data_IF_890483579967
#
_entry.id   IF_890483579967
#
_cell.length_a   1.000
_cell.length_b   1.000
_cell.length_c   1.000
_cell.angle_alpha   90.00
_cell.angle_beta   90.00
_cell.angle_gamma   90.00
#
_symmetry.space_group_name_H-M   'P 1'
#
loop_
_entity.id
_entity.type
_entity.pdbx_description
1 polymer ?
#
# COMPACT_ATOMS: atom_id res chain seq x y z
N UNK A 1 -14.23 9.02 14.25
CA UNK A 1 -14.68 10.61 14.61
C UNK A 1 -16.29 10.64 15.33
N UNK A 2 -15.87 12.06 16.13
CA UNK A 2 -17.10 12.38 16.75
C UNK A 2 -18.29 12.37 16.21
N UNK A 3 -19.70 11.63 16.66
CA UNK A 3 -20.34 10.64 16.20
C UNK A 3 -20.33 9.20 15.62
N UNK A 4 -19.77 9.14 14.87
CA UNK A 4 -19.34 7.51 14.38
C UNK A 4 -19.57 6.67 14.94
N UNK A 5 -20.46 5.33 14.99
CA UNK A 5 -21.09 4.14 15.38
C UNK A 5 -19.95 3.02 14.89
N UNK A 6 -19.40 2.59 15.94
CA UNK A 6 -18.25 1.41 15.69
C UNK A 6 -19.38 0.20 15.67
N UNK A 7 -19.37 -0.73 14.01
CA UNK A 7 -20.18 -1.72 14.06
C UNK A 7 -19.19 -2.78 14.33
N UNK A 8 -18.08 -2.62 13.56
CA UNK A 8 -16.88 -4.17 13.57
C UNK A 8 -15.70 -3.22 13.95
N UNK A 9 -14.78 -3.94 15.12
CA UNK A 9 -13.44 -3.96 15.18
C UNK A 9 -12.46 -4.97 15.00
N UNK A 10 -12.02 -4.65 13.58
CA UNK A 10 -11.21 -5.80 12.90
C UNK A 10 -10.00 -5.53 13.35
N UNK A 11 -8.96 -6.34 12.89
CA UNK A 11 -7.77 -6.76 12.62
C UNK A 11 -6.60 -5.16 11.99
N UNK A 12 -7.27 -5.20 11.23
CA UNK A 12 -6.53 -4.76 9.98
C UNK A 12 -8.04 -3.48 9.61
N UNK A 13 -8.99 -3.04 9.84
CA UNK A 13 -10.32 -2.35 9.46
C UNK A 13 -10.98 -1.82 10.97
N UNK A 14 -11.79 -0.67 11.12
CA UNK A 14 -12.72 -0.64 11.71
C UNK A 14 -13.72 -0.35 11.06
N UNK A 15 -14.64 -0.88 10.72
CA UNK A 15 -16.02 -0.22 10.49
C UNK A 15 -17.16 0.03 10.69
N UNK A 16 -17.31 1.56 10.39
CA UNK A 16 -18.30 2.48 11.57
C UNK A 16 -19.48 2.91 10.64
N UNK A 17 -20.26 3.73 11.23
CA UNK A 17 -21.44 4.12 10.56
C UNK A 17 -21.42 5.94 10.75
N UNK A 18 -20.96 6.88 9.90
CA UNK A 18 -20.68 7.99 10.07
C UNK A 18 -21.85 8.65 9.37
N UNK A 19 -22.30 9.47 10.54
CA UNK A 19 -23.34 10.42 9.55
C UNK A 19 -23.01 11.47 9.22
N UNK A 20 -23.78 11.97 7.65
CA UNK A 20 -23.19 12.84 7.20
C UNK A 20 -24.74 13.83 7.21
N UNK A 21 -24.21 15.41 6.80
CA UNK A 21 -25.60 16.09 6.63
C UNK A 21 -25.38 16.25 5.29
N UNK A 22 -26.70 16.05 4.14
CA UNK A 22 -26.54 16.43 2.61
C UNK A 22 -26.38 17.52 2.58
N UNK A 23 -26.28 18.06 1.65
CA UNK A 23 -26.55 19.71 1.02
C UNK A 23 -28.54 20.53 0.76
N UNK A 24 -28.95 19.18 1.41
CA UNK A 24 -30.44 19.35 1.36
C UNK A 24 -30.71 19.81 2.92
N UNK A 25 -29.92 19.32 3.73
CA UNK A 25 -29.97 19.37 5.11
C UNK A 25 -30.35 17.88 5.91
N UNK A 26 -30.70 16.78 4.74
CA UNK A 26 -30.89 15.57 4.98
C UNK A 26 -29.99 14.93 6.13
N UNK A 27 -30.35 14.32 7.00
CA UNK A 27 -29.11 12.96 8.06
C UNK A 27 -29.17 11.82 7.00
N UNK A 28 -28.36 11.66 6.46
CA UNK A 28 -28.02 9.97 6.14
C UNK A 28 -26.92 9.82 6.83
N UNK A 29 -26.69 7.95 6.82
CA UNK A 29 -25.62 7.40 7.07
C UNK A 29 -24.51 6.91 6.17
N UNK A 30 -23.30 6.44 6.64
CA UNK A 30 -22.05 6.04 5.41
C UNK A 30 -21.63 4.89 6.09
N UNK A 31 -21.91 3.87 5.66
CA UNK A 31 -20.80 2.82 5.98
C UNK A 31 -19.09 3.55 5.58
N UNK A 32 -18.38 3.93 6.67
CA UNK A 32 -16.72 3.74 6.41
C UNK A 32 -15.66 2.53 6.85
N UNK A 33 -15.03 2.43 6.22
CA UNK A 33 -13.83 1.17 6.68
C UNK A 33 -12.66 2.79 7.20
N UNK A 34 -12.47 2.39 8.72
CA UNK A 34 -11.49 3.16 9.32
C UNK A 34 -9.94 2.15 8.94
N UNK A 35 -8.84 2.60 8.52
CA UNK A 35 -7.85 2.20 8.19
C UNK A 35 -6.16 2.52 8.67
N UNK A 36 -5.87 2.41 9.59
CA UNK A 36 -4.09 3.07 9.57
C UNK A 36 -3.68 4.14 8.87
N UNK A 37 -3.74 3.60 7.45
CA UNK A 37 -2.86 4.10 6.20
C UNK A 37 -1.80 2.53 6.14
N UNK A 38 -1.07 3.15 4.76
CA UNK A 38 -0.14 2.54 4.52
C UNK A 38 0.82 2.31 3.60
N UNK A 39 2.05 2.11 3.29
CA UNK A 39 3.09 1.99 2.34
C UNK A 39 3.28 1.40 1.11
N UNK A 40 3.26 2.39 0.08
CA UNK A 40 4.08 1.18 -1.33
C UNK A 40 5.70 1.62 -1.85
N UNK A 41 5.97 1.01 -2.05
CA UNK A 41 7.80 0.91 -2.58
C UNK A 41 7.90 0.78 -3.70
N UNK A 42 8.31 1.47 -4.32
CA UNK A 42 8.95 1.79 -6.48
C UNK A 42 10.59 1.19 -5.97
N UNK A 43 11.38 0.04 -5.90
CA UNK A 43 12.35 -0.54 -5.68
C UNK A 43 12.79 -0.21 -7.07
N UNK A 44 14.35 0.64 -7.26
CA UNK A 44 14.89 0.51 -8.06
C UNK A 44 16.19 0.10 -8.45
N UNK A 45 16.73 -1.03 -8.68
CA UNK A 45 17.80 -1.75 -9.04
C UNK A 45 19.07 -0.51 -9.74
N UNK A 46 20.31 -1.08 -9.41
CA UNK A 46 21.51 0.03 -9.90
C UNK A 46 21.53 0.11 -11.34
N UNK A 47 20.54 -0.76 -12.24
CA UNK A 47 20.92 -1.33 -14.00
C UNK A 47 19.61 -0.57 -14.07
N UNK A 48 18.47 -0.29 -13.63
CA UNK A 48 17.22 1.08 -13.17
C UNK A 48 16.10 0.08 -13.54
N UNK A 49 16.21 -1.20 -14.00
CA UNK A 49 15.26 -2.18 -13.25
C UNK A 49 14.45 -2.06 -12.51
N UNK A 50 12.96 -2.46 -12.39
CA UNK A 50 12.14 -1.87 -10.85
C UNK A 50 11.60 -3.52 -10.80
N UNK A 51 11.73 -3.42 -9.04
CA UNK A 51 11.40 -4.91 -8.33
C UNK A 51 10.05 -4.89 -8.13
N UNK A 52 9.26 -6.16 -8.94
CA UNK A 52 7.59 -5.96 -8.39
C UNK A 52 7.73 -7.55 -7.68
N UNK A 53 6.72 -8.00 -7.50
CA UNK A 53 6.33 -8.95 -6.32
C UNK A 53 5.24 -9.33 -7.07
N UNK A 54 5.51 -10.89 -7.36
CA UNK A 54 4.03 -11.76 -7.27
C UNK A 54 3.36 -12.26 -5.95
N UNK A 55 2.30 -11.36 -5.55
CA UNK A 55 1.58 -11.59 -4.09
C UNK A 55 0.50 -12.63 -4.16
N UNK A 56 -0.19 -13.38 -3.36
CA UNK A 56 -1.19 -14.21 -3.18
C UNK A 56 -2.36 -13.38 -2.45
N UNK A 57 -3.19 -12.74 -2.92
CA UNK A 57 -4.05 -12.05 -2.61
C UNK A 57 -5.34 -12.70 -2.27
N UNK A 58 -5.66 -13.07 -0.59
CA UNK A 58 -6.91 -13.74 -0.59
C UNK A 58 -7.97 -13.19 -0.49
N UNK A 59 -7.81 -11.78 -0.85
CA UNK A 59 -9.32 -11.19 -1.08
C UNK A 59 -9.85 -11.23 -1.99
N UNK A 60 -9.25 -11.24 -3.33
CA UNK A 60 -9.76 -11.44 -4.21
C UNK A 60 -9.21 -13.09 -5.01
N UNK A 61 -8.73 -13.86 -4.55
CA UNK A 61 -8.06 -15.62 -4.69
C UNK A 61 -7.65 -15.47 -5.66
N UNK A 62 -6.60 -13.92 -5.82
CA UNK A 62 -5.75 -14.48 -7.16
C UNK A 62 -4.21 -13.92 -7.11
N UNK A 63 -3.12 -14.74 -7.64
CA UNK A 63 -1.48 -13.96 -7.76
C UNK A 63 -1.38 -12.50 -8.60
N UNK A 64 -1.79 -11.53 -7.51
CA UNK A 64 -1.10 -10.13 -8.55
C UNK A 64 0.32 -9.66 -8.12
N UNK A 65 0.88 -9.33 -9.86
CA UNK A 65 2.21 -8.64 -10.14
C UNK A 65 2.05 -7.01 -9.43
N UNK A 66 2.68 -6.92 -8.10
CA UNK A 66 2.47 -5.69 -7.48
C UNK A 66 3.84 -4.92 -7.07
N UNK A 67 3.58 -3.85 -6.71
CA UNK A 67 5.28 -3.12 -5.78
C UNK A 67 4.87 -3.75 -4.25
N UNK A 68 5.98 -3.94 -3.76
CA UNK A 68 6.05 -4.00 -2.26
C UNK A 68 5.31 -3.07 -1.23
N UNK A 69 4.26 -3.39 -0.60
CA UNK A 69 3.80 -2.72 0.14
C UNK A 69 2.88 -2.91 1.32
N UNK A 70 2.92 -2.12 2.35
CA UNK A 70 1.98 -3.01 3.82
C UNK A 70 1.68 -1.90 4.11
N UNK A 71 1.02 -2.28 5.74
CA UNK A 71 0.01 -1.88 6.51
C UNK A 71 0.89 -1.05 7.65
N UNK A 72 0.57 0.10 7.65
CA UNK A 72 1.60 1.21 9.12
C UNK A 72 1.48 0.28 10.26
N UNK A 73 2.22 -0.45 11.12
CA UNK A 73 2.15 -0.86 11.99
C UNK A 73 1.42 0.28 13.67
N UNK A 74 0.94 -0.14 14.55
CA UNK A 74 -0.03 0.50 15.44
C UNK A 74 -0.02 0.10 17.03
N UNK A 75 0.57 1.11 17.33
CA UNK A 75 1.33 0.69 19.46
C UNK A 75 -0.74 -0.36 19.61
N UNK A 76 0.12 -1.05 20.55
CA UNK A 76 -0.87 -2.18 21.02
C UNK A 76 -2.03 -0.77 22.03
N UNK A 77 -3.34 -1.02 21.49
CA UNK A 77 -4.06 -0.44 23.01
C UNK A 77 -4.57 1.13 22.01
N UNK A 78 -3.98 1.35 20.94
CA UNK A 78 -4.50 2.35 20.22
C UNK A 78 -5.54 2.38 18.96
N UNK A 79 -7.11 3.03 19.19
CA UNK A 79 -7.39 3.28 18.19
C UNK A 79 -6.93 3.43 17.00
N UNK A 80 -8.24 2.65 16.03
CA UNK A 80 -7.38 2.77 14.20
C UNK A 80 -7.15 4.32 13.94
N UNK A 81 -6.37 4.60 13.06
CA UNK A 81 -6.09 5.78 12.49
C UNK A 81 -5.06 7.15 13.26
N UNK A 82 -4.83 6.39 14.48
CA UNK A 82 -3.89 7.00 15.72
C UNK A 82 -2.72 6.70 16.01
N UNK A 83 -1.60 7.16 15.85
CA UNK A 83 -0.39 6.59 16.79
C UNK A 83 0.31 5.83 15.91
N UNK A 84 0.32 5.37 14.65
CA UNK A 84 1.11 4.32 13.86
C UNK A 84 2.48 4.89 13.59
N UNK A 85 3.36 3.86 12.99
CA UNK A 85 4.71 3.48 12.39
C UNK A 85 4.57 4.91 12.06
N UNK A 86 6.38 4.82 11.83
CA UNK A 86 6.40 6.44 10.85
C UNK A 86 6.75 6.15 9.83
N UNK A 87 5.92 6.39 8.33
CA UNK A 87 5.88 5.91 6.93
C UNK A 87 7.22 5.04 6.32
N UNK A 88 8.25 6.05 6.42
CA UNK A 88 9.75 5.90 5.56
C UNK A 88 10.13 4.24 6.32
N UNK A 89 9.99 4.54 7.88
CA UNK A 89 10.71 3.34 8.64
C UNK A 89 9.40 1.96 8.31
N UNK A 90 8.58 2.10 8.01
CA UNK A 90 7.88 1.01 7.08
C UNK A 90 7.71 0.48 6.38
N UNK A 91 8.28 1.48 5.29
CA UNK A 91 8.57 1.37 3.82
C UNK A 91 10.01 0.76 3.58
N UNK A 92 11.03 1.16 4.31
CA UNK A 92 12.38 0.16 4.94
C UNK A 92 11.98 -1.38 5.18
N UNK A 93 10.98 -1.35 6.22
CA UNK A 93 10.51 -2.65 7.05
C UNK A 93 10.15 -3.38 5.22
N UNK A 94 9.29 -2.72 5.14
CA UNK A 94 7.97 -4.16 4.16
C UNK A 94 9.40 -4.25 2.93
N UNK A 95 10.00 -3.21 2.21
CA UNK A 95 10.45 -3.56 1.86
C UNK A 95 12.02 -5.02 2.02
N UNK A 96 12.20 -5.01 3.10
CA UNK A 96 13.04 -6.06 3.77
C UNK A 96 12.21 -7.25 3.89
N UNK A 97 11.61 -7.39 4.46
CA UNK A 97 10.51 -8.22 4.81
C UNK A 97 9.80 -9.17 3.05
N UNK A 98 9.22 -8.56 2.17
CA UNK A 98 8.67 -8.68 1.21
C UNK A 98 9.67 -9.22 -0.03
N UNK A 99 10.44 -8.46 -0.04
CA UNK A 99 11.89 -8.80 -0.94
C UNK A 99 12.89 -9.03 -0.77
N UNK A 100 13.60 -8.88 0.65
CA UNK A 100 14.94 -9.66 0.42
C UNK A 100 15.96 -8.36 0.69
N UNK A 101 15.48 -7.15 -0.16
CA UNK A 101 16.33 -6.26 -0.62
C UNK A 101 16.28 -4.99 0.64
N UNK A 102 17.62 -4.34 1.14
CA UNK A 102 18.14 -2.88 1.87
C UNK A 102 18.49 -1.85 0.94
N UNK A 103 17.35 -1.23 1.53
CA UNK A 103 17.77 0.26 0.17
C UNK A 103 18.57 1.01 1.05
N UNK A 104 19.64 1.80 0.45
CA UNK A 104 20.43 2.77 0.91
C UNK A 104 19.68 4.21 0.64
N UNK A 105 18.47 4.36 -0.01
CA UNK A 105 18.03 5.33 0.46
C UNK A 105 16.52 5.10 0.15
N UNK A 106 16.10 5.56 1.03
CA UNK A 106 13.88 5.74 0.83
C UNK A 106 13.49 7.53 0.71
N UNK A 107 12.79 7.01 -0.33
CA UNK A 107 12.70 9.26 -0.32
C UNK A 107 11.16 8.93 -0.94
N UNK A 108 10.44 9.94 0.22
CA UNK A 108 9.31 10.10 -0.54
C UNK A 108 8.60 10.13 -1.75
N UNK A 109 7.98 9.48 -2.39
CA UNK A 109 7.52 9.99 -3.49
C UNK A 109 5.65 10.29 -3.77
N UNK A 110 5.01 10.45 -2.77
CA UNK A 110 4.39 11.29 -2.71
C UNK A 110 3.39 10.69 -1.69
N UNK A 111 1.80 10.29 -1.79
CA UNK A 111 0.89 9.70 -1.47
C UNK A 111 -0.64 10.02 -1.94
N UNK A 112 -1.31 9.09 -1.52
CA UNK A 112 -3.12 9.18 -1.96
C UNK A 112 -4.19 8.68 -1.61
N UNK A 113 -5.06 8.63 -1.54
CA UNK A 113 -6.02 7.82 -1.38
C UNK A 113 -6.54 6.78 -2.23
N UNK A 114 -6.73 5.40 -1.60
CA UNK A 114 -6.63 4.13 -2.69
C UNK A 114 -8.39 3.65 -2.93
N UNK A 115 -9.32 4.01 -1.86
CA UNK A 115 -10.94 4.09 -2.25
C UNK A 115 -11.38 4.97 -1.47
N UNK A 116 -11.01 6.10 -1.83
CA UNK A 116 -11.52 7.25 -0.65
C UNK A 116 -13.48 7.45 -0.63
N UNK A 117 -14.08 6.61 -1.00
CA UNK A 117 -15.38 6.60 -0.72
C UNK A 117 -15.92 5.77 -0.07
N UNK A 118 -15.38 4.76 0.22
CA UNK A 118 -15.72 4.13 1.76
C UNK A 118 -14.49 3.81 2.25
N UNK A 119 -13.65 3.86 2.27
CA UNK A 119 -12.07 3.71 2.96
C UNK A 119 -11.27 4.76 3.29
N UNK A 120 -10.77 4.86 4.49
CA UNK A 120 -9.91 6.25 4.81
C UNK A 120 -8.52 5.69 4.71
N UNK A 121 -8.01 4.48 3.81
CA UNK A 121 -6.62 3.78 3.25
C UNK A 121 -5.70 5.34 2.64
N UNK A 122 -5.15 5.87 3.34
CA UNK A 122 -3.99 6.91 3.42
C UNK A 122 -2.57 5.91 2.64
N UNK A 123 -2.09 5.97 1.15
CA UNK A 123 -1.27 5.37 0.74
C UNK A 123 -0.18 6.26 0.77
N UNK A 124 1.02 5.98 1.28
CA UNK A 124 2.52 6.94 1.03
C UNK A 124 3.29 6.04 0.32
N UNK A 125 3.87 6.55 -0.64
CA UNK A 125 4.53 6.15 -1.79
C UNK A 125 6.29 6.79 -1.52
N UNK A 126 6.92 5.39 -1.43
CA UNK A 126 8.71 6.09 -1.43
C UNK A 126 9.18 5.26 -2.53
N UNK A 127 10.14 6.16 -2.89
CA UNK A 127 11.10 5.40 -4.11
C UNK A 127 12.18 4.87 -3.05
N UNK A 128 12.66 3.67 -3.14
CA UNK A 128 13.93 2.87 -2.50
C UNK A 128 15.17 3.00 -3.68
N UNK A 129 16.22 3.14 -3.97
CA UNK A 129 17.11 2.89 -4.26
C UNK A 129 19.02 2.37 -3.55
N UNK A 130 19.50 2.12 -4.45
CA UNK A 130 20.75 1.49 -3.68
C UNK A 130 20.53 0.43 -3.10
N UNK A 131 19.80 -0.36 -4.34
CA UNK A 131 19.47 -1.98 -3.48
C UNK A 131 20.82 -2.81 -3.09
N UNK A 132 20.56 -4.10 -2.17
CA UNK A 132 21.35 -4.45 -1.53
C UNK A 132 20.73 -5.70 -1.77
N UNK A 133 20.94 -6.87 -1.78
CA UNK A 133 20.34 -8.29 -1.25
C UNK A 133 20.43 -8.61 -0.21
N UNK A 134 19.37 -9.44 0.60
CA UNK A 134 19.20 -9.40 1.67
C UNK A 134 18.21 -10.77 1.54
N UNK A 135 17.54 -11.23 2.76
CA UNK A 135 16.45 -12.23 2.98
C UNK A 135 15.51 -11.98 3.28
N UNK A 136 14.60 -12.53 2.26
CA UNK A 136 13.39 -12.26 2.63
C UNK A 136 12.52 -12.60 4.12
N UNK A 137 11.93 -12.37 4.22
CA UNK A 137 11.26 -12.48 6.18
C UNK A 137 9.70 -12.47 6.13
N UNK A 138 9.30 -13.71 5.33
CA UNK A 138 7.67 -13.15 5.02
C UNK A 138 6.88 -13.36 6.26
N UNK A 139 5.62 -13.30 6.60
CA UNK A 139 4.74 -13.55 7.21
C UNK A 139 4.39 -15.09 7.00
N UNK A 140 3.59 -15.66 7.96
CA UNK A 140 3.29 -17.21 7.91
C UNK A 140 1.93 -17.30 6.37
N UNK A 141 1.37 -16.22 6.63
CA UNK A 141 0.26 -16.20 5.46
C UNK A 141 0.46 -15.48 4.14
N UNK A 142 2.06 -15.32 3.95
CA UNK A 142 2.48 -14.59 2.59
C UNK A 142 3.17 -15.71 1.94
N UNK A 143 2.99 -15.19 0.43
CA UNK A 143 3.63 -16.48 -0.55
C UNK A 143 3.93 -15.14 -1.80
N UNK A 144 5.19 -14.52 -1.58
CA UNK A 144 6.06 -13.74 -2.56
C UNK A 144 7.45 -14.09 -3.23
N UNK A 145 6.83 -13.84 -4.31
CA UNK A 145 7.99 -13.73 -5.26
C UNK A 145 8.29 -12.51 -6.03
N UNK A 146 9.71 -12.62 -6.30
CA UNK A 146 10.55 -11.02 -6.36
C UNK A 146 10.98 -11.25 -7.74
N UNK A 147 10.50 -10.47 -8.75
CA UNK A 147 10.91 -10.08 -9.82
C UNK A 147 11.49 -9.06 -10.45
N UNK A 148 12.33 -8.55 -11.54
CA UNK A 148 12.98 -7.68 -11.66
C UNK A 148 12.65 -7.08 -13.57
N UNK A 149 11.92 -5.98 -13.54
CA UNK A 149 11.33 -5.62 -15.23
C UNK A 149 12.09 -4.10 -15.54
N UNK A 150 12.30 -4.53 -16.77
CA UNK A 150 12.28 -3.23 -17.24
C UNK A 150 11.49 -2.03 -17.13
N UNK A 151 11.57 -0.80 -17.20
CA UNK A 151 10.60 0.29 -17.36
C UNK A 151 9.42 -0.16 -18.97
N UNK A 152 9.97 -0.52 -19.78
CA UNK A 152 9.69 -0.83 -20.82
C UNK A 152 8.24 -1.97 -20.55
N UNK A 153 8.83 -3.39 -20.28
CA UNK A 153 8.11 -4.08 -19.73
C UNK A 153 6.98 -3.92 -18.53
N UNK A 154 7.48 -3.07 -17.73
CA UNK A 154 6.58 -2.48 -16.18
C UNK A 154 5.60 -1.97 -17.39
N UNK A 155 5.63 -0.91 -18.49
CA UNK A 155 4.96 -0.62 -19.30
C UNK A 155 3.53 -1.12 -19.80
N UNK A 156 4.19 -2.35 -20.67
CA UNK A 156 3.86 -3.54 -21.71
C UNK A 156 2.92 -3.72 -20.81
N UNK A 157 3.19 -4.70 -19.82
CA UNK A 157 2.52 -5.53 -18.62
C UNK A 157 0.98 -4.58 -18.03
N UNK A 158 1.09 -3.13 -17.72
CA UNK A 158 0.25 -2.36 -17.46
C UNK A 158 -0.72 -2.18 -18.78
N UNK A 159 -0.70 -2.35 -19.91
CA UNK A 159 -0.86 -1.98 -21.01
C UNK A 159 -2.05 -3.34 -21.80
N UNK A 160 -1.36 -4.17 -20.87
CA UNK A 160 -1.57 -5.93 -21.06
C UNK A 160 -2.51 -6.68 -20.27
N UNK A 161 -3.15 -5.39 -19.37
CA UNK A 161 -3.61 -5.53 -17.67
C UNK A 161 -3.35 -7.27 -16.98
N UNK A 162 -2.09 -7.11 -16.66
CA UNK A 162 -0.87 -7.98 -15.89
C UNK A 162 -0.69 -7.22 -14.77
N UNK A 163 -0.45 -6.11 -14.86
CA UNK A 163 -0.25 -5.38 -13.62
C UNK A 163 -2.07 -4.44 -13.13
N UNK A 164 -2.40 -5.06 -12.54
CA UNK A 164 -4.33 -4.96 -12.20
C UNK A 164 -4.49 -4.42 -11.10
N UNK A 165 -3.45 -4.39 -9.97
CA UNK A 165 -3.45 -3.33 -8.78
C UNK A 165 -3.06 -1.67 -8.71
N UNK A 166 -4.30 -1.65 -8.41
CA UNK A 166 -4.69 0.08 -8.71
C UNK A 166 -3.58 0.98 -7.86
N UNK A 167 -3.09 0.54 -6.87
CA UNK A 167 -1.86 1.16 -5.65
C UNK A 167 -0.96 0.97 -6.81
N UNK A 168 -0.17 0.02 -7.19
CA UNK A 168 0.60 -0.09 -7.92
C UNK A 168 0.47 0.52 -9.46
N UNK A 169 -0.42 0.33 -10.05
CA UNK A 169 -0.27 0.75 -11.66
C UNK A 169 -0.37 3.11 -11.26
N UNK A 170 -0.68 3.26 -10.29
CA UNK A 170 -0.72 4.49 -9.79
C UNK A 170 0.93 5.13 -9.88
N UNK A 171 1.68 4.28 -8.53
CA UNK A 171 2.66 4.93 -8.47
C UNK A 171 4.07 4.58 -9.67
N UNK A 172 3.96 3.50 -10.36
CA UNK A 172 4.82 3.02 -11.14
C UNK A 172 4.34 3.93 -12.48
N UNK A 173 3.00 4.44 -12.90
CA UNK A 173 2.18 5.11 -14.16
C UNK A 173 3.44 7.00 -13.82
N UNK A 174 2.84 7.07 -12.14
CA UNK A 174 3.94 8.67 -11.75
C UNK A 174 5.30 8.70 -11.94
N UNK A 175 5.63 7.30 -11.86
CA UNK A 175 7.16 7.35 -11.92
C UNK A 175 7.76 7.03 -13.85
N UNK A 176 7.10 6.89 -14.13
CA UNK A 176 7.41 6.31 -16.01
C UNK A 176 7.11 7.90 -16.68
N UNK A 177 6.07 8.85 -16.24
CA UNK A 177 5.47 10.06 -16.93
C UNK A 177 6.68 10.87 -16.28
N UNK A 178 7.61 10.49 -15.20
CA UNK A 178 8.90 11.73 -14.94
C UNK A 178 8.19 12.81 -13.68
N UNK A 179 7.02 12.21 -12.48
CA UNK A 179 6.35 13.23 -11.92
C UNK A 179 6.61 13.19 -10.69
#
# INVERSE_FOLDING_TARGET
QPGDTLVHAGERVELVLRPVVTNSGKRITREVAIHPGAVIILPILDDGRILLIHNRRHTVHESLLELPAGTLERATGTPMGVGHEDPAAAAARELTEETGYHARNITPFGWFYTSPGILTEKMYAFLATGLSPGAQHLEDNEQIQVEAFTREAVLALIRENKIVDAKSIATLLKYLAGL
#
